data_IF_774368045790
#
_entry.id   IF_774368045790
#
_cell.length_a   1.000
_cell.length_b   1.000
_cell.length_c   1.000
_cell.angle_alpha   90.00
_cell.angle_beta   90.00
_cell.angle_gamma   90.00
#
_symmetry.space_group_name_H-M   'P 1'
#
loop_
_entity.id
_entity.type
_entity.pdbx_description
1 polymer ?
#
# COMPACT_ATOMS: atom_id res chain seq x y z
N UNK A 1 -40.70 -29.10 1.87
CA UNK A 1 -41.55 -29.33 0.45
C UNK A 1 -42.53 -28.74 0.59
N UNK A 2 -43.02 -28.20 1.67
CA UNK A 2 -44.66 -27.18 1.34
C UNK A 2 -44.68 -26.31 0.73
N UNK A 3 -43.65 -25.70 0.24
CA UNK A 3 -43.44 -24.07 -0.75
C UNK A 3 -43.89 -24.26 -2.08
N UNK A 4 -43.77 -25.77 -2.60
CA UNK A 4 -44.09 -26.09 -3.79
C UNK A 4 -45.91 -25.57 -4.26
N UNK A 5 -47.02 -26.19 -3.49
CA UNK A 5 -48.32 -26.09 -3.88
C UNK A 5 -48.92 -25.16 -3.39
N UNK A 6 -48.09 -24.30 -2.37
CA UNK A 6 -49.29 -22.68 -2.36
C UNK A 6 -49.89 -21.93 -3.02
N UNK A 7 -50.59 -21.71 -3.22
CA UNK A 7 -51.57 -20.14 -4.52
C UNK A 7 -50.25 -19.28 -3.92
N UNK A 8 -49.83 -18.59 -4.80
CA UNK A 8 -49.19 -16.85 -4.57
C UNK A 8 -49.74 -16.62 -4.13
N UNK A 9 -49.36 -15.49 -2.70
CA UNK A 9 -50.16 -14.56 -2.22
C UNK A 9 -50.61 -13.46 -2.52
N UNK A 10 -49.72 -13.04 -3.87
CA UNK A 10 -49.84 -12.11 -4.36
C UNK A 10 -50.98 -11.95 -5.58
N UNK A 11 -51.88 -10.72 -5.69
CA UNK A 11 -52.55 -10.54 -6.85
C UNK A 11 -51.98 -10.20 -7.96
N UNK A 12 -52.56 -11.09 -8.99
CA UNK A 12 -52.40 -11.31 -10.45
C UNK A 12 -51.06 -11.57 -10.32
N UNK A 13 -50.51 -12.83 -9.97
CA UNK A 13 -49.09 -13.83 -10.20
C UNK A 13 -48.50 -13.73 -11.19
N UNK A 14 -49.24 -14.04 -12.35
CA UNK A 14 -49.03 -13.89 -13.75
C UNK A 14 -48.50 -12.65 -14.73
N UNK A 15 -48.54 -11.28 -13.87
CA UNK A 15 -48.07 -10.38 -13.90
C UNK A 15 -46.75 -9.71 -13.48
N UNK A 16 -46.11 -10.70 -12.41
CA UNK A 16 -45.08 -10.40 -11.66
C UNK A 16 -43.68 -10.72 -12.36
N UNK A 17 -42.98 -9.60 -12.77
CA UNK A 17 -41.57 -10.09 -13.01
C UNK A 17 -40.59 -10.47 -11.93
N UNK A 18 -39.92 -10.85 -11.76
CA UNK A 18 -38.67 -10.89 -11.10
C UNK A 18 -37.70 -10.80 -11.90
N UNK A 19 -36.85 -9.42 -11.72
CA UNK A 19 -35.24 -9.43 -11.89
C UNK A 19 -34.38 -9.56 -10.93
N UNK A 20 -33.62 -10.18 -11.19
CA UNK A 20 -32.17 -10.31 -10.40
C UNK A 20 -30.89 -9.94 -11.36
N UNK A 21 -30.78 -9.17 -10.66
CA UNK A 21 -29.77 -7.76 -11.52
C UNK A 21 -28.49 -8.37 -10.41
N UNK A 22 -27.53 -8.94 -11.40
CA UNK A 22 -25.75 -8.71 -10.29
C UNK A 22 -25.34 -10.34 -10.06
N UNK A 23 -26.26 -11.44 -11.06
CA UNK A 23 -26.00 -12.67 -10.75
C UNK A 23 -25.06 -13.43 -8.96
N UNK A 24 -25.68 -13.26 -8.27
CA UNK A 24 -25.87 -13.34 -6.88
C UNK A 24 -25.28 -12.42 -5.89
N UNK A 25 -24.57 -11.14 -6.88
CA UNK A 25 -24.11 -9.94 -6.07
C UNK A 25 -25.13 -9.14 -6.19
N UNK A 26 -25.32 -8.57 -4.46
CA UNK A 26 -26.15 -7.21 -4.38
C UNK A 26 -26.21 -6.60 -5.85
N UNK A 27 -27.84 -5.84 -5.92
CA UNK A 27 -28.44 -4.91 -6.76
C UNK A 27 -27.86 -3.65 -5.64
N UNK A 28 -27.30 -2.88 -6.30
CA UNK A 28 -26.94 -1.28 -5.99
C UNK A 28 -28.52 -0.61 -6.37
N UNK A 29 -28.59 0.12 -4.78
CA UNK A 29 -29.97 1.44 -5.21
C UNK A 29 -30.14 2.40 -6.54
N UNK A 30 -29.00 2.12 -6.73
CA UNK A 30 -28.49 3.21 -7.61
C UNK A 30 -29.51 2.52 -9.33
N UNK A 31 -29.31 1.16 -9.39
CA UNK A 31 -29.79 0.47 -10.56
C UNK A 31 -31.46 0.68 -10.16
N UNK A 32 -32.21 0.07 -9.24
CA UNK A 32 -33.49 0.33 -8.70
C UNK A 32 -33.68 1.85 -9.22
N UNK A 33 -33.27 2.62 -8.64
CA UNK A 33 -33.20 4.00 -9.17
C UNK A 33 -33.78 4.64 -10.53
N UNK A 34 -32.71 3.92 -11.29
CA UNK A 34 -32.78 4.47 -12.93
C UNK A 34 -33.49 3.23 -13.28
N UNK A 35 -34.38 2.13 -12.75
CA UNK A 35 -35.37 1.43 -12.85
C UNK A 35 -36.72 2.11 -12.89
N UNK A 36 -36.50 2.77 -12.32
CA UNK A 36 -37.66 3.22 -11.40
C UNK A 36 -38.26 4.52 -12.25
N UNK A 37 -37.51 5.30 -12.56
CA UNK A 37 -37.45 6.71 -13.24
C UNK A 37 -37.52 6.41 -14.53
N UNK A 38 -37.28 5.48 -14.94
CA UNK A 38 -37.26 5.19 -16.54
C UNK A 38 -39.12 4.54 -16.78
N UNK A 39 -39.86 4.62 -15.79
CA UNK A 39 -41.33 3.89 -15.72
C UNK A 39 -41.43 2.82 -16.77
N UNK A 40 -40.76 1.71 -16.82
CA UNK A 40 -41.32 0.68 -17.73
C UNK A 40 -41.94 -0.38 -17.06
N UNK A 41 -42.01 0.01 -15.78
CA UNK A 41 -43.35 -1.41 -14.91
C UNK A 41 -44.67 -0.14 -14.14
N UNK A 42 -45.28 -0.97 -14.49
CA UNK A 42 -46.89 -0.63 -13.61
C UNK A 42 -46.15 0.11 -12.33
N UNK A 43 -45.39 -0.88 -11.60
CA UNK A 43 -44.87 -0.94 -10.13
C UNK A 43 -43.13 -1.16 -9.98
N UNK A 44 -42.31 -1.01 -9.80
CA UNK A 44 -41.24 -1.18 -9.34
C UNK A 44 -41.32 -1.50 -7.71
N UNK A 45 -40.57 -2.29 -7.25
CA UNK A 45 -40.46 -2.69 -5.67
C UNK A 45 -39.08 -3.30 -5.58
N UNK A 46 -38.46 -3.05 -4.64
CA UNK A 46 -37.15 -4.16 -4.63
C UNK A 46 -37.13 -4.51 -3.17
N UNK A 47 -36.35 -5.99 -3.20
CA UNK A 47 -36.49 -6.70 -1.90
C UNK A 47 -35.07 -6.90 -1.71
N UNK A 48 -34.63 -7.20 -0.62
CA UNK A 48 -32.89 -8.35 0.11
C UNK A 48 -33.68 -9.34 0.91
N UNK A 49 -33.36 -10.31 0.79
CA UNK A 49 -33.72 -11.73 1.43
C UNK A 49 -32.01 -11.79 2.61
N UNK A 50 -31.27 -10.98 2.78
CA UNK A 50 -30.11 -11.58 3.27
C UNK A 50 -29.97 -11.48 4.83
N UNK A 51 -30.96 -10.67 4.94
CA UNK A 51 -30.92 -10.08 6.45
C UNK A 51 -31.55 -11.01 7.60
N UNK A 52 -30.49 -11.87 7.65
CA UNK A 52 -31.05 -12.42 8.95
C UNK A 52 -30.80 -11.62 10.05
N UNK A 53 -31.71 -11.51 11.17
CA UNK A 53 -31.73 -10.87 12.49
C UNK A 53 -31.37 -11.91 13.88
N UNK A 54 -31.53 -11.31 14.75
CA UNK A 54 -31.64 -12.27 15.97
C UNK A 54 -32.63 -11.53 16.48
N UNK A 55 -33.49 -12.10 16.57
CA UNK A 55 -35.00 -11.35 18.31
C UNK A 55 -34.28 -11.91 19.50
N UNK A 56 -34.86 -11.00 20.45
CA UNK A 56 -34.78 -11.67 21.67
C UNK A 56 -36.08 -11.85 22.28
N UNK A 57 -36.93 -13.10 22.94
CA UNK A 57 -37.71 -12.75 23.43
C UNK A 57 -38.25 -13.87 24.70
N UNK A 58 -38.04 -12.59 25.83
CA UNK A 58 -37.59 -13.14 27.37
C UNK A 58 -36.20 -13.81 27.69
N UNK A 59 -35.64 -14.48 27.80
CA UNK A 59 -34.63 -15.28 27.92
C UNK A 59 -33.93 -16.14 26.39
N UNK A 60 -34.93 -16.66 25.90
CA UNK A 60 -34.52 -17.48 24.53
C UNK A 60 -34.23 -16.14 23.50
N UNK A 61 -33.10 -16.53 22.57
CA UNK A 61 -32.82 -15.80 21.43
C UNK A 61 -33.15 -16.79 20.21
N UNK A 62 -33.75 -15.75 18.89
CA UNK A 62 -34.49 -16.89 17.85
C UNK A 62 -33.94 -16.33 16.43
N UNK A 63 -33.08 -17.30 15.91
CA UNK A 63 -32.92 -16.63 14.61
C UNK A 63 -34.00 -16.10 13.59
N UNK A 64 -34.00 -15.35 13.20
CA UNK A 64 -35.12 -14.16 12.23
C UNK A 64 -34.35 -14.57 10.98
N UNK A 65 -35.25 -15.15 9.75
CA UNK A 65 -35.11 -14.28 8.30
C UNK A 65 -35.88 -13.29 8.47
N UNK A 66 -34.89 -11.75 7.56
CA UNK A 66 -35.92 -10.85 7.70
C UNK A 66 -35.47 -10.46 6.21
N UNK A 67 -36.74 -9.64 5.53
CA UNK A 67 -36.47 -9.35 4.17
C UNK A 67 -36.61 -7.54 4.38
N UNK A 68 -35.75 -7.08 3.81
CA UNK A 68 -35.47 -5.89 3.68
C UNK A 68 -36.27 -5.23 2.25
N UNK A 69 -37.59 -4.57 2.22
CA UNK A 69 -38.32 -3.93 0.85
C UNK A 69 -38.53 -2.48 1.30
N UNK A 70 -38.65 -1.97 0.06
CA UNK A 70 -39.14 -0.76 -0.35
C UNK A 70 -40.31 -0.61 0.24
N UNK A 71 -40.85 1.05 0.20
CA UNK A 71 -41.55 1.29 1.38
C UNK A 71 -43.62 0.70 0.33
N UNK A 72 -42.66 1.09 -1.01
CA UNK A 72 -44.11 0.57 -2.10
C UNK A 72 -44.04 -1.00 -2.34
N UNK A 73 -43.08 -2.06 -1.55
CA UNK A 73 -43.44 -3.33 -1.88
C UNK A 73 -44.38 -4.20 -1.82
N UNK A 74 -45.53 -3.99 -0.73
CA UNK A 74 -46.67 -4.45 -0.52
C UNK A 74 -47.76 -4.08 -1.43
N UNK A 75 -47.72 -2.84 -2.23
CA UNK A 75 -48.52 -2.55 -2.88
C UNK A 75 -48.12 -3.25 -4.32
N UNK A 76 -46.68 -3.05 -4.95
CA UNK A 76 -46.59 -4.09 -5.78
C UNK A 76 -46.90 -5.58 -6.13
N UNK A 77 -46.55 -6.37 -5.13
CA UNK A 77 -46.76 -7.36 -5.18
C UNK A 77 -48.34 -7.94 -4.70
N UNK A 78 -49.26 -6.91 -4.79
CA UNK A 78 -50.57 -7.29 -4.13
C UNK A 78 -51.17 -7.79 -2.93
N UNK A 79 -50.29 -7.79 -1.78
CA UNK A 79 -50.48 -8.47 -0.66
C UNK A 79 -51.07 -7.67 0.24
N UNK A 80 -52.68 -7.44 0.82
CA UNK A 80 -52.56 -6.54 1.47
C UNK A 80 -52.40 -6.93 3.42
N UNK A 81 -52.23 -5.78 4.13
CA UNK A 81 -52.02 -5.84 5.65
C UNK A 81 -52.99 -6.37 6.17
N UNK A 82 -53.14 -7.22 7.22
CA UNK A 82 -54.02 -7.71 7.96
C UNK A 82 -54.26 -6.76 8.84
N UNK A 83 -53.06 -5.80 9.55
CA UNK A 83 -53.60 -5.09 10.62
C UNK A 83 -52.64 -3.83 10.20
N UNK A 84 -52.78 -2.65 10.85
CA UNK A 84 -51.79 -2.02 10.88
C UNK A 84 -51.87 -1.15 9.82
N UNK A 85 -50.94 -0.54 9.34
CA UNK A 85 -50.51 0.48 8.30
C UNK A 85 -49.34 -0.03 7.06
N UNK A 86 -49.10 0.74 5.70
CA UNK A 86 -48.15 0.08 5.31
C UNK A 86 -47.01 0.93 5.55
N UNK A 87 -45.62 0.61 5.59
CA UNK A 87 -44.29 1.30 5.35
C UNK A 87 -44.23 2.44 4.54
N UNK A 88 -44.19 3.65 5.34
CA UNK A 88 -44.83 5.14 4.53
C UNK A 88 -42.88 5.33 4.01
N UNK A 89 -42.61 5.95 2.93
CA UNK A 89 -41.79 7.35 2.68
C UNK A 89 -41.50 7.66 4.57
N UNK A 90 -40.15 7.33 4.80
CA UNK A 90 -39.44 8.39 5.56
C UNK A 90 -39.53 7.59 6.94
N UNK A 91 -40.37 5.92 7.10
CA UNK A 91 -40.37 5.82 8.13
C UNK A 91 -39.07 5.31 8.54
N UNK A 92 -38.70 4.89 9.83
CA UNK A 92 -37.27 4.73 10.27
C UNK A 92 -37.34 3.27 11.27
N UNK A 93 -36.85 2.07 11.37
CA UNK A 93 -37.12 0.89 11.94
C UNK A 93 -38.53 0.46 12.58
N UNK A 94 -39.25 0.47 11.24
CA UNK A 94 -40.78 -0.54 11.24
C UNK A 94 -40.59 -1.31 10.48
N UNK A 95 -41.01 -2.58 11.08
CA UNK A 95 -41.24 -4.26 10.65
C UNK A 95 -42.80 -4.54 10.47
N UNK A 96 -42.71 -5.95 9.75
CA UNK A 96 -44.14 -5.92 9.16
C UNK A 96 -43.76 -7.70 9.12
N UNK A 97 -44.82 -8.19 10.34
CA UNK A 97 -44.47 -9.45 10.25
C UNK A 97 -45.66 -9.81 9.83
N UNK A 98 -44.74 -11.52 9.15
CA UNK A 98 -46.08 -12.53 8.89
C UNK A 98 -46.89 -12.99 10.13
N UNK A 99 -47.96 -13.24 9.24
CA UNK A 99 -48.94 -13.77 10.14
C UNK A 99 -49.01 -15.52 10.96
N UNK A 100 -48.27 -15.99 10.14
CA UNK A 100 -47.60 -17.01 10.99
C UNK A 100 -46.27 -16.49 12.35
N UNK A 101 -46.09 -15.75 12.05
CA UNK A 101 -45.09 -15.25 13.13
C UNK A 101 -45.52 -14.85 14.05
N UNK A 102 -46.61 -13.61 14.04
CA UNK A 102 -47.40 -12.85 15.10
C UNK A 102 -48.12 -14.41 15.79
N UNK A 103 -49.07 -15.10 15.33
CA UNK A 103 -49.61 -16.03 15.97
C UNK A 103 -48.25 -17.04 16.69
N UNK A 104 -47.19 -17.78 16.09
CA UNK A 104 -46.77 -18.68 16.63
C UNK A 104 -45.70 -18.16 17.62
N UNK A 105 -45.30 -16.74 17.70
CA UNK A 105 -44.23 -16.18 18.35
C UNK A 105 -44.88 -15.26 18.75
N UNK A 106 -45.57 -14.61 18.90
CA UNK A 106 -46.22 -13.42 19.55
C UNK A 106 -47.28 -14.20 19.97
N UNK A 107 -47.99 -15.05 20.59
CA UNK A 107 -49.70 -15.23 20.94
C UNK A 107 -50.41 -14.77 20.23
N UNK A 108 -50.72 -13.94 18.98
CA UNK A 108 -51.84 -13.59 17.97
C UNK A 108 -52.88 -12.13 19.28
N UNK A 109 -51.85 -11.72 20.20
CA UNK A 109 -52.14 -10.91 20.54
C UNK A 109 -52.44 -9.60 20.10
N UNK A 110 -53.74 -8.80 19.83
CA UNK A 110 -53.71 -7.75 19.29
C UNK A 110 -53.13 -6.36 19.42
N UNK A 111 -52.44 -6.40 20.34
CA UNK A 111 -51.90 -4.94 20.96
C UNK A 111 -50.69 -5.00 20.34
N UNK A 112 -50.44 -6.08 19.63
CA UNK A 112 -48.88 -6.13 19.05
C UNK A 112 -48.17 -4.50 18.10
N UNK A 113 -49.20 -4.19 17.76
CA UNK A 113 -48.89 -2.63 17.05
C UNK A 113 -48.91 -2.02 17.54
N UNK A 114 -47.42 -1.15 17.55
CA UNK A 114 -46.32 -0.09 18.33
C UNK A 114 -45.07 -0.87 19.08
N UNK A 115 -45.73 -2.02 19.41
CA UNK A 115 -44.48 -2.27 20.43
C UNK A 115 -43.38 -2.82 19.66
N UNK A 116 -41.87 -2.68 20.58
CA UNK A 116 -40.80 -2.57 19.91
C UNK A 116 -39.97 -4.23 20.03
N UNK A 117 -39.56 -4.60 18.70
CA UNK A 117 -38.76 -5.88 18.69
C UNK A 117 -37.67 -5.47 19.01
N UNK A 118 -36.60 -6.05 19.30
CA UNK A 118 -35.10 -5.92 19.85
C UNK A 118 -34.54 -6.72 18.95
N UNK A 119 -33.42 -6.27 18.22
CA UNK A 119 -32.30 -7.24 17.45
C UNK A 119 -31.25 -7.33 17.57
N UNK A 120 -30.27 -7.87 17.61
CA UNK A 120 -29.01 -8.17 18.02
C UNK A 120 -27.77 -8.78 17.42
N UNK A 121 -27.26 -8.57 16.10
CA UNK A 121 -26.05 -9.94 15.90
C UNK A 121 -25.03 -10.17 16.43
N UNK A 122 -24.68 -9.36 17.81
CA UNK A 122 -23.17 -9.65 18.19
C UNK A 122 -23.28 -10.38 19.33
N UNK A 123 -24.86 -10.97 20.14
CA UNK A 123 -24.85 -11.10 21.07
C UNK A 123 -24.55 -12.67 21.27
N UNK A 124 -25.00 -13.42 19.75
CA UNK A 124 -24.74 -14.97 19.75
C UNK A 124 -23.49 -15.47 19.90
N UNK A 125 -22.56 -15.20 19.54
CA UNK A 125 -21.41 -15.53 19.72
C UNK A 125 -20.81 -15.93 20.82
N UNK A 126 -21.45 -14.87 22.09
CA UNK A 126 -20.58 -14.49 23.47
C UNK A 126 -21.66 -15.67 24.02
N UNK A 127 -23.00 -15.99 23.92
CA UNK A 127 -24.08 -16.28 24.80
C UNK A 127 -23.50 -18.12 24.45
N UNK A 128 -23.30 -18.82 23.35
CA UNK A 128 -23.21 -20.02 23.44
C UNK A 128 -21.92 -20.65 24.26
N UNK A 129 -20.82 -19.87 23.92
CA UNK A 129 -20.02 -20.24 25.56
C UNK A 129 -20.05 -19.96 26.41
N UNK A 130 -20.65 -19.20 27.19
CA UNK A 130 -21.53 -18.80 28.80
C UNK A 130 -21.83 -20.15 28.81
N UNK A 131 -22.97 -20.83 28.00
CA UNK A 131 -23.91 -21.84 28.28
C UNK A 131 -23.43 -22.97 29.05
N UNK A 132 -21.85 -23.41 27.93
CA UNK A 132 -21.41 -24.46 27.88
C UNK A 132 -20.45 -24.48 29.29
N UNK A 133 -20.07 -23.09 30.09
CA UNK A 133 -18.69 -22.46 31.00
C UNK A 133 -20.34 -22.83 32.08
N UNK A 134 -21.46 -22.49 32.08
CA UNK A 134 -22.47 -22.71 32.74
C UNK A 134 -22.88 -23.92 33.21
N UNK A 135 -23.14 -25.14 32.40
CA UNK A 135 -23.48 -26.31 32.64
C UNK A 135 -22.21 -27.11 33.51
N UNK A 136 -21.31 -27.19 32.63
CA UNK A 136 -19.77 -27.53 33.66
C UNK A 136 -19.55 -27.10 34.97
N UNK A 137 -19.70 -25.66 35.15
CA UNK A 137 -19.65 -24.96 36.89
C UNK A 137 -21.53 -25.80 37.34
N UNK A 138 -22.54 -26.18 36.78
CA UNK A 138 -23.59 -26.90 37.34
C UNK A 138 -23.12 -28.30 37.08
N UNK A 139 -22.60 -28.88 36.91
CA UNK A 139 -22.06 -30.16 36.85
C UNK A 139 -20.62 -30.30 38.35
N UNK A 140 -20.45 -29.14 38.48
CA UNK A 140 -19.40 -29.47 39.63
C UNK A 140 -17.44 -29.36 39.35
N UNK A 141 -17.81 -28.90 38.34
CA UNK A 141 -16.56 -28.68 37.71
C UNK A 141 -15.46 -27.46 37.99
N UNK A 142 -14.24 -28.04 39.02
CA UNK A 142 -13.60 -26.87 39.60
C UNK A 142 -12.88 -26.05 38.77
N UNK A 143 -13.28 -24.40 39.23
CA UNK A 143 -12.46 -23.42 37.83
C UNK A 143 -11.40 -23.25 37.69
N UNK A 144 -10.44 -24.10 38.42
CA UNK A 144 -8.96 -24.69 37.96
C UNK A 144 -9.28 -25.58 36.88
N UNK A 145 -9.86 -26.40 36.69
CA UNK A 145 -9.61 -26.92 35.64
C UNK A 145 -10.35 -26.79 34.38
N UNK A 146 -11.12 -25.79 34.19
CA UNK A 146 -12.02 -24.84 32.98
C UNK A 146 -10.68 -23.77 32.60
N UNK A 147 -10.03 -22.84 33.92
CA UNK A 147 -8.68 -22.19 32.97
C UNK A 147 -7.87 -23.29 32.91
N UNK A 148 -7.10 -23.87 33.16
CA UNK A 148 -6.50 -25.08 32.52
C UNK A 148 -6.57 -25.52 31.41
N UNK A 149 -7.86 -25.75 31.10
CA UNK A 149 -8.58 -26.20 29.54
C UNK A 149 -8.32 -25.10 28.59
N UNK A 150 -8.74 -23.64 29.08
CA UNK A 150 -8.79 -23.02 28.02
C UNK A 150 -7.35 -22.08 27.65
N UNK A 151 -6.49 -22.23 28.51
CA UNK A 151 -4.67 -22.09 28.92
C UNK A 151 -4.29 -23.28 28.12
N UNK A 152 -4.72 -23.87 27.81
CA UNK A 152 -3.95 -25.77 27.00
C UNK A 152 -4.44 -25.02 25.78
N UNK A 153 -5.90 -25.06 25.23
CA UNK A 153 -6.44 -24.50 23.74
C UNK A 153 -5.90 -23.62 23.23
N UNK A 154 -5.46 -22.24 24.47
CA UNK A 154 -4.69 -21.40 23.90
C UNK A 154 -3.05 -21.29 23.54
N UNK A 155 -2.55 -22.10 24.25
CA UNK A 155 -1.17 -22.38 24.04
C UNK A 155 -0.93 -23.27 23.02
N UNK A 156 -1.90 -23.92 22.51
CA UNK A 156 -1.86 -25.13 21.61
C UNK A 156 -2.03 -24.32 20.27
N UNK A 157 -2.63 -23.55 20.16
CA UNK A 157 -2.84 -22.68 18.77
C UNK A 157 -2.31 -21.80 18.60
N UNK A 158 -1.25 -21.09 20.11
CA UNK A 158 -0.14 -20.41 19.40
C UNK A 158 0.82 -21.29 19.43
N UNK A 159 1.17 -22.50 19.60
CA UNK A 159 2.41 -22.94 18.89
C UNK A 159 2.13 -23.46 17.77
N UNK A 160 1.38 -24.27 17.18
CA UNK A 160 0.78 -24.31 15.84
C UNK A 160 0.72 -23.07 14.87
N UNK A 161 0.64 -21.89 15.12
CA UNK A 161 0.44 -20.74 14.46
C UNK A 161 2.44 -20.23 14.36
N UNK A 162 2.88 -20.53 15.73
CA UNK A 162 4.06 -19.83 15.73
C UNK A 162 4.98 -21.19 14.73
N UNK A 163 4.87 -22.14 14.75
CA UNK A 163 5.29 -23.43 13.72
C UNK A 163 4.88 -23.25 12.36
N UNK A 164 3.85 -22.72 12.11
CA UNK A 164 3.85 -22.29 10.48
C UNK A 164 4.24 -20.93 10.38
N UNK A 165 3.98 -19.91 11.06
CA UNK A 165 5.27 -18.68 10.59
C UNK A 165 6.29 -18.75 10.70
N UNK A 166 7.29 -19.82 11.24
CA UNK A 166 8.51 -20.70 10.97
C UNK A 166 9.04 -21.09 10.26
N UNK A 167 8.15 -21.90 9.74
CA UNK A 167 7.89 -22.41 8.30
C UNK A 167 7.70 -21.53 6.95
N UNK A 168 7.11 -20.92 7.29
CA UNK A 168 6.53 -19.79 5.77
C UNK A 168 8.42 -18.96 6.47
N UNK A 169 8.94 -18.30 7.04
CA UNK A 169 10.02 -17.56 7.21
C UNK A 169 10.85 -18.55 6.37
N UNK A 170 10.84 -19.66 6.71
CA UNK A 170 12.28 -21.19 6.43
C UNK A 170 12.43 -21.00 4.69
N UNK A 171 10.81 -21.38 4.30
CA UNK A 171 10.39 -21.45 2.64
C UNK A 171 11.35 -20.21 2.38
N UNK A 172 10.47 -18.88 2.88
CA UNK A 172 10.88 -17.74 2.29
C UNK A 172 12.30 -16.86 2.13
N UNK A 173 13.09 -17.28 2.96
CA UNK A 173 13.61 -16.85 3.05
C UNK A 173 14.97 -17.57 1.82
N UNK A 174 14.77 -19.23 1.17
CA UNK A 174 15.23 -20.39 0.92
C UNK A 174 15.10 -19.78 -0.53
N UNK A 175 13.67 -19.01 -0.59
CA UNK A 175 13.12 -18.58 -2.76
C UNK A 175 13.77 -17.57 -2.55
N UNK A 176 14.03 -16.18 -1.53
CA UNK A 176 14.69 -15.18 -1.70
C UNK A 176 16.40 -15.45 -2.01
N UNK A 177 16.58 -16.57 -1.47
CA UNK A 177 18.38 -16.97 -1.86
C UNK A 177 18.27 -17.25 -3.62
N UNK A 178 17.24 -17.80 -4.11
CA UNK A 178 17.24 -17.96 -4.94
C UNK A 178 16.98 -17.23 -6.45
N UNK A 179 16.69 -16.18 -5.71
CA UNK A 179 16.06 -15.44 -6.72
C UNK A 179 17.45 -14.14 -7.02
N UNK A 180 18.05 -14.49 -7.95
CA UNK A 180 19.79 -13.75 -8.41
C UNK A 180 18.69 -12.62 -9.03
N UNK A 181 18.61 -11.72 -8.42
CA UNK A 181 19.06 -9.94 -9.33
C UNK A 181 19.96 -9.81 -10.23
N UNK A 182 19.77 -9.32 -11.52
CA UNK A 182 20.23 -9.35 -12.62
C UNK A 182 20.88 -7.35 -12.44
N UNK A 183 21.75 -7.39 -11.54
CA UNK A 183 22.06 -5.86 -10.39
C UNK A 183 23.55 -6.44 -11.22
N UNK A 184 24.48 -5.07 -11.86
CA UNK A 184 25.39 -5.38 -12.18
C UNK A 184 27.06 -5.26 -11.01
N UNK A 185 26.26 -5.86 -9.60
CA UNK A 185 26.79 -6.19 -8.63
C UNK A 185 26.95 -7.09 -8.31
N UNK A 186 27.41 -8.47 -7.59
CA UNK A 186 27.11 -10.06 -7.22
C UNK A 186 26.71 -9.31 -5.89
N UNK A 187 25.28 -9.06 -5.60
CA UNK A 187 24.90 -8.91 -4.05
C UNK A 187 24.20 -10.23 -3.57
N UNK A 188 25.10 -11.47 -3.32
CA UNK A 188 24.70 -12.49 -2.92
C UNK A 188 23.90 -11.85 -1.08
N UNK A 189 22.34 -11.82 -1.54
CA UNK A 189 21.60 -11.48 -0.17
C UNK A 189 21.27 -12.35 0.32
N UNK A 190 22.61 -12.74 1.33
CA UNK A 190 22.86 -14.34 2.53
C UNK A 190 21.32 -13.72 3.11
N UNK A 191 20.54 -13.79 2.79
CA UNK A 191 19.14 -13.67 3.97
C UNK A 191 19.38 -15.63 4.88
N UNK A 192 20.01 -15.30 5.96
CA UNK A 192 20.93 -16.54 7.18
C UNK A 192 19.66 -16.54 7.87
N UNK A 193 18.94 -16.94 8.41
CA UNK A 193 17.58 -17.03 9.10
C UNK A 193 18.85 -16.83 10.71
N UNK A 194 18.71 -15.91 11.01
CA UNK A 194 19.32 -15.93 12.74
C UNK A 194 18.03 -16.56 13.68
N UNK A 195 18.49 -17.51 14.48
CA UNK A 195 17.91 -17.80 15.17
C UNK A 195 17.60 -17.36 17.01
N UNK A 196 18.60 -16.29 16.95
CA UNK A 196 18.36 -15.96 18.02
C UNK A 196 16.75 -14.59 17.63
N UNK A 197 16.57 -14.21 16.15
CA UNK A 197 15.12 -13.51 15.74
C UNK A 197 14.03 -14.26 15.45
N UNK A 198 14.25 -15.77 15.50
CA UNK A 198 13.09 -16.62 15.51
C UNK A 198 13.00 -17.40 16.95
N UNK A 199 13.97 -17.08 18.05
CA UNK A 199 13.71 -17.46 19.03
C UNK A 199 12.73 -15.76 20.01
N UNK A 200 13.41 -15.33 19.54
CA UNK A 200 12.43 -13.58 20.11
C UNK A 200 10.90 -13.69 19.79
N UNK A 201 10.73 -13.90 18.30
CA UNK A 201 9.76 -13.61 17.71
C UNK A 201 8.50 -15.18 18.20
N UNK A 202 9.40 -16.17 18.26
CA UNK A 202 8.11 -17.11 19.08
C UNK A 202 8.09 -16.85 20.35
N UNK A 203 8.57 -16.62 21.50
CA UNK A 203 8.68 -16.11 22.67
C UNK A 203 7.34 -14.98 22.51
N UNK A 204 7.71 -13.74 21.98
CA UNK A 204 6.42 -12.70 21.78
C UNK A 204 5.32 -13.12 21.33
N UNK A 205 5.05 -14.32 20.13
CA UNK A 205 4.13 -14.74 19.70
C UNK A 205 3.04 -15.48 20.67
N UNK A 206 4.41 -16.61 21.44
CA UNK A 206 3.53 -17.36 22.58
C UNK A 206 3.00 -16.66 23.50
N UNK A 207 3.85 -15.54 24.47
CA UNK A 207 3.50 -14.86 25.12
C UNK A 207 2.08 -13.97 24.67
N UNK A 208 2.40 -13.38 24.07
CA UNK A 208 0.80 -12.82 23.52
C UNK A 208 -0.55 -13.68 23.12
N UNK A 209 -0.36 -14.76 22.69
CA UNK A 209 -1.67 -15.69 22.49
C UNK A 209 -1.94 -16.28 23.87
N UNK A 210 -0.94 -16.12 25.61
CA UNK A 210 -1.12 -16.41 26.70
C UNK A 210 -1.78 -15.27 27.40
N UNK A 211 -1.52 -13.88 26.81
CA UNK A 211 -2.05 -12.98 27.04
C UNK A 211 -3.35 -12.50 26.61
N UNK A 212 -3.78 -12.96 25.47
CA UNK A 212 -4.92 -12.97 25.14
C UNK A 212 -6.01 -14.10 25.35
N UNK A 213 -5.55 -15.72 25.77
CA UNK A 213 -6.22 -16.94 25.85
C UNK A 213 -6.60 -16.56 27.42
N UNK A 214 -5.35 -15.84 28.51
CA UNK A 214 -6.06 -15.62 29.95
C UNK A 214 -7.19 -14.35 30.33
N UNK A 215 -7.36 -13.37 29.26
CA UNK A 215 -8.12 -12.28 29.24
C UNK A 215 -9.57 -12.93 29.78
N UNK A 216 -9.98 -14.05 28.64
CA UNK A 216 -11.65 -14.43 28.94
C UNK A 216 -11.46 -14.92 30.44
N UNK A 217 -10.59 -15.87 31.31
CA UNK A 217 -10.12 -16.68 32.44
C UNK A 217 -10.21 -16.11 33.55
N UNK A 218 -9.36 -14.32 33.28
CA UNK A 218 -9.89 -13.42 34.46
C UNK A 218 -10.72 -12.82 34.80
N UNK A 219 -12.11 -13.01 34.42
CA UNK A 219 -12.77 -12.02 34.07
C UNK A 219 -13.75 -12.61 35.66
N UNK A 220 -13.82 -11.62 36.78
CA UNK A 220 -14.60 -12.22 38.03
C UNK A 220 -16.29 -12.37 37.49
N UNK A 221 -16.08 -13.64 37.67
CA UNK A 221 -17.71 -14.45 37.87
C UNK A 221 -18.01 -14.52 39.68
N UNK A 222 -17.99 -12.74 39.88
CA UNK A 222 -18.25 -12.55 41.36
C UNK A 222 -19.61 -12.17 41.54
N UNK A 223 -20.51 -12.25 40.05
CA UNK A 223 -21.96 -12.08 40.64
C UNK A 223 -22.53 -13.29 40.61
N UNK A 224 -23.23 -13.41 41.56
CA UNK A 224 -23.54 -14.82 41.80
C UNK A 224 -24.77 -15.10 40.54
N UNK A 225 -24.81 -16.22 40.38
CA UNK A 225 -26.25 -16.89 39.46
C UNK A 225 -27.33 -16.39 39.88
N UNK A 226 -27.71 -15.94 40.86
CA UNK A 226 -28.91 -15.06 41.27
C UNK A 226 -29.27 -13.62 40.63
N UNK A 227 -27.73 -13.19 40.28
CA UNK A 227 -27.77 -11.38 39.55
C UNK A 227 -27.86 -11.65 38.53
N UNK A 228 -27.77 -12.46 37.94
CA UNK A 228 -27.69 -12.45 36.27
C UNK A 228 -29.47 -12.64 36.01
N UNK A 229 -30.37 -12.82 36.73
CA UNK A 229 -31.65 -12.87 36.76
C UNK A 229 -32.65 -11.53 37.36
N UNK A 230 -31.76 -10.83 37.67
CA UNK A 230 -32.67 -10.03 38.39
C UNK A 230 -32.24 -8.41 37.84
N UNK A 231 -31.30 -8.23 37.01
CA UNK A 231 -31.16 -7.20 36.39
C UNK A 231 -31.12 -7.25 34.86
N UNK A 232 -32.20 -6.61 34.33
CA UNK A 232 -32.49 -6.12 32.71
C UNK A 232 -33.18 -5.42 32.64
N UNK A 233 -33.50 -4.66 33.62
CA UNK A 233 -33.51 -3.25 33.38
C UNK A 233 -33.66 -1.94 33.95
N UNK A 234 -32.03 -1.77 33.72
CA UNK A 234 -31.27 -0.06 33.69
C UNK A 234 -29.86 -0.83 33.36
N UNK A 235 -29.57 0.30 32.64
CA UNK A 235 -28.15 0.68 31.97
C UNK A 235 -27.66 0.01 30.72
N UNK A 236 -28.23 0.49 29.23
CA UNK A 236 -27.67 1.04 28.18
C UNK A 236 -27.01 1.77 28.69
N UNK A 237 -25.57 2.52 29.34
CA UNK A 237 -24.96 3.14 29.19
C UNK A 237 -23.74 3.01 28.50
N UNK A 238 -23.59 3.69 27.83
CA UNK A 238 -22.35 3.25 26.61
C UNK A 238 -20.90 2.84 27.63
N UNK A 239 -20.96 1.93 28.37
CA UNK A 239 -18.82 1.68 28.85
C UNK A 239 -18.78 0.94 27.90
N UNK A 240 -17.73 1.79 26.44
CA UNK A 240 -17.13 1.01 25.73
C UNK A 240 -16.44 -0.63 26.76
N UNK A 241 -16.84 -1.28 25.48
CA UNK A 241 -16.21 -2.85 26.13
C UNK A 241 -14.74 -3.00 25.01
N UNK A 242 -14.07 -3.05 25.94
CA UNK A 242 -12.24 -3.34 26.00
C UNK A 242 -12.36 -3.66 24.79
N UNK A 243 -12.77 -5.00 24.40
CA UNK A 243 -12.77 -6.03 23.09
C UNK A 243 -13.07 -5.14 21.44
N UNK A 244 -14.21 -4.58 22.05
CA UNK A 244 -14.55 -3.71 20.62
C UNK A 244 -14.10 -2.71 20.52
N UNK A 245 -13.15 -1.65 21.56
CA UNK A 245 -12.21 -0.73 21.69
C UNK A 245 -11.01 -1.53 20.46
N UNK A 246 -10.59 -2.85 21.06
CA UNK A 246 -9.41 -3.58 20.60
C UNK A 246 -9.11 -4.20 19.29
N UNK A 247 -10.61 -5.02 18.50
CA UNK A 247 -11.30 -4.84 17.57
C UNK A 247 -10.95 -3.68 16.18
N UNK A 248 -11.64 -2.64 16.86
CA UNK A 248 -11.81 -1.71 16.00
C UNK A 248 -10.20 -0.71 15.49
N UNK A 249 -9.73 -0.69 16.76
CA UNK A 249 -7.99 -1.10 16.95
C UNK A 249 -7.21 -1.45 15.67
N UNK A 250 -7.22 -2.84 15.93
CA UNK A 250 -6.97 -3.92 15.15
C UNK A 250 -7.36 -3.71 13.64
N UNK A 251 -8.44 -3.61 13.20
CA UNK A 251 -9.09 -3.13 11.77
C UNK A 251 -8.53 -1.54 11.47
N UNK A 252 -8.76 -0.76 12.00
CA UNK A 252 -7.67 0.73 11.70
C UNK A 252 -6.04 0.28 11.58
N UNK A 253 -5.68 -0.01 12.28
CA UNK A 253 -4.20 -0.76 11.93
C UNK A 253 -3.77 -1.41 10.84
N UNK A 254 -4.42 -2.29 10.54
CA UNK A 254 -5.12 -3.41 9.28
C UNK A 254 -4.79 -2.39 8.08
N UNK A 255 -6.35 -1.60 8.26
CA UNK A 255 -6.52 -0.66 6.97
C UNK A 255 -5.62 0.18 6.50
N UNK A 256 -4.59 0.67 7.54
CA UNK A 256 -3.93 1.87 7.48
C UNK A 256 -2.23 0.97 6.95
N UNK A 257 -1.96 -0.33 7.40
CA UNK A 257 -1.07 -0.96 6.68
C UNK A 257 -1.41 -1.52 5.30
N UNK A 258 -2.82 -1.49 5.16
CA UNK A 258 -3.28 -2.13 3.56
C UNK A 258 -2.69 -1.11 2.88
N UNK A 259 -2.99 0.34 3.20
CA UNK A 259 -3.13 1.54 2.66
C UNK A 259 -1.71 1.90 2.48
N UNK A 260 -0.87 1.69 3.23
CA UNK A 260 0.41 2.13 3.11
C UNK A 260 1.26 1.19 2.05
N UNK A 261 0.73 0.14 2.25
CA UNK A 261 1.53 -1.07 1.25
C UNK A 261 0.60 -0.69 -0.09
N UNK A 262 0.06 -0.30 -0.79
CA UNK A 262 -0.99 -0.24 -1.78
C UNK A 262 0.04 0.55 -2.07
N UNK A 263 -0.02 2.47 -1.33
CA UNK A 263 0.32 3.38 -1.95
C UNK A 263 1.83 3.16 -2.03
N UNK A 264 2.68 2.43 -1.62
CA UNK A 264 4.14 2.04 -1.57
C UNK A 264 4.32 1.53 -2.89
N UNK A 265 3.35 0.65 -3.09
CA UNK A 265 3.20 -0.37 -4.40
C UNK A 265 3.14 0.56 -5.51
N UNK A 266 2.10 1.52 -5.86
CA UNK A 266 1.26 1.83 -6.34
C UNK A 266 2.54 3.38 -6.71
N UNK A 267 3.32 4.31 -5.72
CA UNK A 267 4.88 5.11 -5.92
C UNK A 267 5.82 4.83 -6.28
N UNK A 268 5.58 2.96 -6.15
CA UNK A 268 7.16 2.56 -6.63
C UNK A 268 6.62 1.61 -8.22
N UNK A 269 5.71 1.89 -8.57
CA UNK A 269 5.09 1.72 -10.22
C UNK A 269 4.91 2.85 -11.11
N UNK A 270 4.54 3.96 -10.41
CA UNK A 270 4.76 5.29 -10.88
C UNK A 270 6.21 6.00 -11.01
N UNK A 271 6.69 5.63 -9.97
CA UNK A 271 8.60 5.73 -10.11
C UNK A 271 9.60 5.21 -11.17
N UNK A 272 8.58 3.85 -11.10
CA UNK A 272 9.73 2.77 -12.38
C UNK A 272 8.91 3.45 -13.48
N UNK A 273 7.61 3.82 -13.79
CA UNK A 273 7.08 4.07 -15.05
C UNK A 273 7.04 5.61 -15.53
N UNK A 274 7.86 6.30 -14.85
CA UNK A 274 7.90 7.79 -15.50
C UNK A 274 9.08 7.86 -16.18
N UNK A 275 8.96 8.37 -17.16
CA UNK A 275 10.14 8.06 -18.15
C UNK A 275 11.00 9.65 -18.12
N UNK A 276 12.53 9.50 -17.55
CA UNK A 276 13.26 10.64 -17.21
C UNK A 276 13.37 11.08 -18.95
N UNK A 277 13.29 12.46 -19.03
CA UNK A 277 13.39 12.58 -20.54
C UNK A 277 11.97 11.91 -21.68
N UNK A 278 11.04 12.86 -21.54
CA UNK A 278 9.82 11.95 -22.40
C UNK A 278 10.63 11.44 -24.17
N UNK A 279 11.74 12.33 -24.12
CA UNK A 279 11.69 12.41 -25.67
C UNK A 279 13.45 12.04 -25.48
N UNK A 280 14.19 11.28 -24.90
CA UNK A 280 15.19 11.16 -24.73
C UNK A 280 15.75 9.38 -24.83
N UNK A 281 16.28 8.96 -26.00
CA UNK A 281 16.36 7.31 -25.72
C UNK A 281 17.94 7.54 -25.52
N UNK A 282 18.36 6.77 -24.84
CA UNK A 282 19.85 6.18 -24.48
C UNK A 282 20.30 4.66 -24.92
N UNK A 283 21.19 4.52 -24.93
CA UNK A 283 22.12 3.24 -25.41
C UNK A 283 23.45 3.28 -24.66
N UNK A 284 23.71 1.81 -24.26
CA UNK A 284 24.99 1.68 -23.34
C UNK A 284 25.98 0.75 -24.35
N UNK A 285 26.91 1.70 -25.10
CA UNK A 285 27.79 1.18 -25.66
C UNK A 285 29.09 0.61 -25.21
N UNK A 286 29.34 -0.55 -24.50
CA UNK A 286 30.93 -0.97 -24.02
C UNK A 286 32.09 -1.11 -25.62
N UNK A 287 32.96 -0.13 -25.21
CA UNK A 287 33.73 -0.26 -26.68
C UNK A 287 34.92 -1.45 -25.86
N UNK A 288 35.39 -2.24 -26.71
CA UNK A 288 36.48 -2.83 -26.18
C UNK A 288 37.62 -2.99 -26.01
N UNK A 289 38.64 -2.90 -24.83
CA UNK A 289 39.49 -2.25 -24.71
C UNK A 289 40.75 -3.06 -25.23
N UNK A 290 40.91 -3.88 -25.72
CA UNK A 290 41.86 -4.66 -26.58
C UNK A 290 41.91 -3.93 -27.81
N UNK A 291 40.39 -3.23 -28.53
CA UNK A 291 40.73 -2.80 -29.97
C UNK A 291 41.06 -1.23 -29.59
N UNK A 292 40.31 -0.52 -28.89
CA UNK A 292 40.71 0.88 -28.61
C UNK A 292 41.33 1.27 -27.41
N UNK A 293 42.72 0.66 -27.38
CA UNK A 293 43.43 0.91 -25.93
C UNK A 293 43.52 2.90 -25.78
N UNK A 294 43.90 3.32 -26.41
CA UNK A 294 43.53 4.53 -26.38
C UNK A 294 41.77 5.92 -25.93
N UNK A 295 42.31 6.58 -25.14
CA UNK A 295 40.89 7.56 -25.22
C UNK A 295 41.15 8.19 -26.55
N UNK A 296 41.78 8.62 -27.30
CA UNK A 296 41.73 9.22 -28.45
C UNK A 296 41.09 7.95 -29.69
N UNK A 297 41.63 7.19 -30.18
CA UNK A 297 40.34 5.64 -30.57
C UNK A 297 39.30 5.83 -30.43
N UNK A 298 39.16 5.68 -28.84
CA UNK A 298 37.71 5.57 -28.40
C UNK A 298 36.87 6.71 -28.71
N UNK A 299 37.64 8.14 -28.57
CA UNK A 299 36.81 9.68 -28.87
C UNK A 299 36.35 9.55 -30.48
N UNK A 300 37.65 9.02 -31.51
CA UNK A 300 37.50 9.21 -32.87
C UNK A 300 36.38 8.11 -32.94
N UNK A 301 36.14 6.91 -32.47
CA UNK A 301 34.87 6.29 -32.85
C UNK A 301 33.62 6.50 -32.47
N UNK A 302 33.32 6.79 -31.21
CA UNK A 302 32.14 7.78 -30.52
C UNK A 302 31.48 8.76 -31.46
N UNK A 303 32.80 9.82 -31.90
CA UNK A 303 32.72 10.95 -32.30
C UNK A 303 32.10 10.64 -34.15
N UNK A 304 32.56 9.67 -34.58
CA UNK A 304 31.95 8.82 -36.11
C UNK A 304 30.57 8.28 -35.76
N UNK A 305 30.24 7.82 -35.23
CA UNK A 305 29.01 7.38 -34.14
C UNK A 305 28.08 8.53 -34.28
N UNK A 306 28.36 9.69 -33.23
CA UNK A 306 27.58 10.41 -33.14
C UNK A 306 27.36 11.28 -34.51
N UNK A 307 28.19 11.37 -35.51
CA UNK A 307 27.75 12.15 -36.69
C UNK A 307 27.17 11.60 -37.22
N UNK A 308 26.73 9.98 -37.33
CA UNK A 308 26.04 9.00 -38.17
C UNK A 308 24.35 9.46 -37.43
N UNK A 309 24.46 9.61 -35.81
CA UNK A 309 23.22 9.58 -35.31
C UNK A 309 22.86 10.92 -35.86
N UNK A 310 23.45 11.77 -35.66
CA UNK A 310 22.97 13.37 -35.75
C UNK A 310 21.96 13.13 -36.75
N UNK A 311 22.76 12.49 -38.34
CA UNK A 311 22.21 12.77 -39.75
C UNK A 311 20.77 11.86 -39.55
N UNK A 312 20.66 11.04 -38.76
CA UNK A 312 19.34 10.23 -38.77
C UNK A 312 18.13 11.35 -38.66
N UNK A 313 17.03 10.91 -39.65
CA UNK A 313 16.06 11.90 -39.46
C UNK A 313 14.84 11.06 -38.13
N UNK A 314 14.20 12.41 -37.38
CA UNK A 314 13.96 12.55 -36.19
C UNK A 314 14.82 12.70 -34.93
N UNK A 315 16.25 12.41 -35.21
CA UNK A 315 17.30 12.91 -34.39
C UNK A 315 17.50 14.28 -34.29
N UNK A 316 17.13 14.71 -32.46
CA UNK A 316 17.14 16.33 -32.63
C UNK A 316 18.34 16.41 -32.35
N UNK A 317 19.03 16.08 -31.61
CA UNK A 317 20.60 16.10 -30.75
C UNK A 317 20.93 14.78 -30.44
N UNK A 318 22.27 14.04 -30.24
CA UNK A 318 22.96 13.12 -29.96
C UNK A 318 24.21 13.69 -29.49
N UNK A 319 24.47 13.02 -28.22
CA UNK A 319 25.58 13.15 -27.24
C UNK A 319 26.14 11.85 -26.80
N UNK A 320 27.03 12.00 -26.09
CA UNK A 320 28.06 10.70 -25.33
C UNK A 320 28.27 11.10 -23.56
N UNK A 321 27.84 10.58 -22.53
CA UNK A 321 28.64 10.45 -21.14
C UNK A 321 28.89 9.25 -20.93
N UNK A 322 30.08 9.33 -20.05
CA UNK A 322 30.34 8.59 -19.57
C UNK A 322 29.33 7.53 -18.26
N UNK A 323 28.55 8.20 -17.59
CA UNK A 323 27.30 7.73 -16.94
C UNK A 323 25.98 8.88 -17.44
N UNK A 324 25.03 7.93 -17.82
CA UNK A 324 23.68 8.36 -18.08
C UNK A 324 22.93 8.50 -16.84
N UNK A 325 22.29 10.22 -16.30
CA UNK A 325 21.61 9.93 -15.21
C UNK A 325 20.81 8.35 -15.17
N UNK A 326 20.38 8.43 -13.37
CA UNK A 326 19.49 6.73 -13.37
C UNK A 326 20.38 5.53 -13.38
N UNK A 327 21.96 5.18 -14.02
CA UNK A 327 22.51 4.51 -13.81
C UNK A 327 23.36 3.66 -13.14
N UNK A 328 23.07 4.38 -11.66
CA UNK A 328 23.74 3.99 -10.20
C UNK A 328 25.38 3.68 -10.35
N UNK A 329 25.97 4.33 -11.87
CA UNK A 329 27.37 4.48 -11.05
C UNK A 329 27.75 5.49 -11.57
N UNK A 330 28.74 6.51 -10.83
CA UNK A 330 29.92 7.63 -10.80
C UNK A 330 30.81 7.87 -9.87
N UNK A 331 31.99 8.15 -10.39
CA UNK A 331 33.01 8.14 -9.60
C UNK A 331 32.64 9.54 -9.06
N UNK A 332 32.92 9.22 -7.25
CA UNK A 332 32.27 10.16 -6.59
C UNK A 332 33.74 11.11 -6.01
N UNK A 333 33.84 11.96 -6.10
CA UNK A 333 34.93 13.28 -5.75
C UNK A 333 34.29 13.26 -4.16
N UNK A 334 35.47 13.54 -3.07
CA UNK A 334 35.37 13.94 -1.81
C UNK A 334 36.24 15.23 -1.63
N UNK A 335 37.05 15.84 -2.37
CA UNK A 335 37.76 17.10 -1.91
C UNK A 335 38.07 17.98 -3.49
N UNK A 336 37.98 19.06 -3.37
CA UNK A 336 38.46 20.04 -4.36
C UNK A 336 39.04 21.32 -3.59
N UNK A 337 40.08 22.21 -4.34
CA UNK A 337 40.23 23.37 -4.11
C UNK A 337 39.66 24.28 -5.31
N UNK A 338 38.47 25.09 -4.51
CA UNK A 338 38.05 26.47 -5.24
C UNK A 338 39.22 27.43 -5.15
N UNK A 339 39.35 28.24 -6.16
CA UNK A 339 40.66 29.50 -6.29
C UNK A 339 41.55 29.03 -5.77
N UNK A 340 42.48 29.73 -5.62
CA UNK A 340 43.99 29.75 -4.91
C UNK A 340 43.99 29.31 -3.45
N UNK A 341 43.09 29.23 -2.77
CA UNK A 341 43.02 28.18 -1.35
C UNK A 341 43.40 27.52 -1.54
N UNK A 342 44.62 27.48 -0.13
CA UNK A 342 45.63 26.37 0.38
C UNK A 342 44.59 25.28 1.05
N UNK A 343 43.32 25.65 1.32
CA UNK A 343 42.77 24.58 2.32
C UNK A 343 41.78 24.22 0.96
N UNK A 344 41.62 22.69 1.08
CA UNK A 344 40.67 22.12 0.65
C UNK A 344 39.28 22.30 1.12
N UNK A 345 38.54 22.54 0.30
CA UNK A 345 36.88 22.41 0.38
C UNK A 345 36.61 21.17 0.33
N UNK A 346 36.23 20.56 1.35
CA UNK A 346 35.43 19.07 1.47
C UNK A 346 34.35 19.18 1.13
N UNK A 347 33.91 19.19 -0.18
CA UNK A 347 32.71 18.54 -0.90
C UNK A 347 32.44 17.75 -1.73
N UNK A 348 31.37 17.09 -0.87
CA UNK A 348 30.96 15.45 -2.13
C UNK A 348 30.16 16.23 -3.45
N UNK A 349 31.00 15.67 -4.09
CA UNK A 349 30.56 16.18 -5.20
C UNK A 349 30.31 14.44 -6.54
N UNK A 350 29.97 14.58 -7.43
CA UNK A 350 29.89 13.55 -8.70
C UNK A 350 30.44 14.10 -9.90
N UNK A 351 32.00 13.19 -10.10
CA UNK A 351 32.44 13.27 -11.95
C UNK A 351 31.28 12.65 -12.63
N UNK A 352 31.26 13.78 -14.09
CA UNK A 352 30.96 12.82 -15.49
C UNK A 352 31.05 13.68 -16.50
N UNK A 353 31.52 12.41 -17.51
CA UNK A 353 32.48 13.07 -18.60
C UNK A 353 30.98 12.96 -19.36
N UNK A 354 31.20 14.17 -20.30
CA UNK A 354 29.80 14.01 -21.54
C UNK A 354 30.81 14.89 -22.56
N UNK A 355 29.82 14.72 -23.38
CA UNK A 355 30.37 15.21 -24.91
C UNK A 355 30.14 16.39 -25.49
N UNK A 356 30.23 16.89 -26.07
CA UNK A 356 29.45 18.52 -26.77
C UNK A 356 27.98 18.22 -27.03
N UNK A 357 26.75 18.89 -26.88
CA UNK A 357 25.25 18.53 -27.02
C UNK A 357 24.67 18.02 -25.65
N UNK A 358 25.28 17.85 -24.67
CA UNK A 358 24.96 16.59 -23.69
C UNK A 358 23.91 17.79 -22.80
N UNK A 359 23.92 18.78 -22.61
CA UNK A 359 23.14 19.55 -21.88
C UNK A 359 21.94 19.71 -22.54
N UNK A 360 22.15 20.32 -24.06
CA UNK A 360 21.13 20.50 -25.16
C UNK A 360 20.20 18.70 -25.08
N UNK A 361 20.89 18.07 -24.96
CA UNK A 361 20.26 16.22 -25.63
C UNK A 361 19.14 15.72 -24.77
N UNK A 362 19.86 16.61 -23.22
CA UNK A 362 18.92 16.10 -21.41
C UNK A 362 17.84 16.95 -21.23
N UNK A 363 18.16 17.95 -21.80
CA UNK A 363 17.25 19.61 -21.97
C UNK A 363 17.72 20.14 -20.50
N UNK A 364 18.71 19.95 -20.00
CA UNK A 364 19.28 20.33 -18.82
C UNK A 364 19.60 21.89 -18.73
N UNK A 365 19.07 23.09 -18.60
CA UNK A 365 20.00 24.87 -19.22
C UNK A 365 20.70 25.04 -18.46
N UNK A 366 21.38 25.59 -18.77
CA UNK A 366 22.92 26.38 -18.68
C UNK A 366 22.48 27.87 -17.62
N UNK A 367 22.46 27.60 -16.83
CA UNK A 367 22.20 29.23 -15.74
C UNK A 367 22.75 30.34 -15.81
N UNK A 368 24.64 29.88 -16.30
CA UNK A 368 25.38 30.70 -15.85
C UNK A 368 26.76 30.43 -17.28
N UNK A 369 27.25 31.15 -18.17
CA UNK A 369 28.61 30.90 -19.26
C UNK A 369 27.75 30.33 -19.99
N UNK A 370 28.62 29.13 -20.32
CA UNK A 370 28.40 28.35 -21.64
C UNK A 370 28.52 27.22 -21.65
N UNK A 371 27.69 25.78 -22.73
CA UNK A 371 28.29 24.52 -23.02
C UNK A 371 29.56 24.44 -23.50
N UNK A 372 30.16 23.13 -23.10
CA UNK A 372 31.60 22.86 -24.07
C UNK A 372 31.05 22.97 -25.36
N UNK A 373 32.34 23.94 -25.84
CA UNK A 373 32.62 24.20 -27.64
C UNK A 373 33.90 23.02 -28.03
N UNK A 374 33.56 22.70 -29.34
CA UNK A 374 34.52 22.00 -30.21
C UNK A 374 35.93 22.38 -30.03
N UNK A 375 36.11 23.70 -29.24
CA UNK A 375 37.65 24.05 -29.51
C UNK A 375 38.04 23.95 -28.20
N UNK A 376 36.90 22.87 -26.71
CA UNK A 376 37.56 22.60 -26.08
C UNK A 376 38.08 21.26 -26.29
N UNK A 377 39.20 20.69 -26.11
CA UNK A 377 39.83 19.81 -26.78
C UNK A 377 40.93 19.51 -25.95
N UNK A 378 41.37 17.67 -26.01
CA UNK A 378 42.58 17.70 -25.01
C UNK A 378 44.10 18.52 -25.85
N UNK A 379 44.76 18.35 -24.61
CA UNK A 379 45.70 19.83 -25.23
C UNK A 379 45.24 21.46 -24.88
N UNK A 380 43.95 21.75 -24.65
CA UNK A 380 43.40 23.04 -24.22
C UNK A 380 43.64 23.20 -22.81
N UNK A 381 43.18 24.13 -22.23
CA UNK A 381 43.25 24.65 -20.87
C UNK A 381 42.14 23.51 -20.26
N UNK A 382 42.03 23.01 -19.01
CA UNK A 382 40.95 22.08 -18.69
C UNK A 382 39.68 23.19 -18.31
N UNK A 383 38.31 22.23 -18.78
CA UNK A 383 37.19 23.41 -18.62
C UNK A 383 36.42 22.19 -17.66
N UNK A 384 35.48 22.92 -16.96
CA UNK A 384 34.02 21.92 -16.40
C UNK A 384 32.77 22.00 -16.23
N UNK A 385 31.72 22.21 -16.40
CA UNK A 385 30.70 22.80 -15.89
C UNK A 385 30.34 22.40 -14.71
N UNK A 386 29.80 23.28 -14.10
CA UNK A 386 28.78 22.72 -12.26
C UNK A 386 27.31 22.69 -12.09
N UNK A 387 26.70 22.21 -11.53
CA UNK A 387 25.82 22.12 -11.40
C UNK A 387 25.51 23.36 -10.07
N UNK A 388 24.13 23.80 -10.19
CA UNK A 388 24.42 25.12 -9.00
C UNK A 388 24.52 24.65 -7.75
N UNK A 389 23.99 23.60 -7.50
CA UNK A 389 24.15 23.47 -5.89
C UNK A 389 26.08 23.48 -5.93
N UNK A 390 27.00 22.88 -6.49
CA UNK A 390 28.04 23.09 -6.28
C UNK A 390 28.67 24.09 -6.66
N UNK A 391 28.69 25.06 -7.63
CA UNK A 391 29.19 26.33 -7.32
C UNK A 391 28.47 26.99 -6.56
N UNK A 392 27.42 27.09 -6.07
CA UNK A 392 27.31 27.87 -4.50
C UNK A 392 28.03 27.29 -3.54
N UNK A 393 28.12 25.76 -3.39
CA UNK A 393 29.00 25.38 -2.42
C UNK A 393 30.38 25.78 -3.01
N UNK A 394 31.19 25.79 -3.35
CA UNK A 394 32.12 26.28 -3.60
C UNK A 394 32.49 27.47 -4.03
N UNK A 395 31.94 28.21 -4.49
CA UNK A 395 31.91 30.01 -4.59
C UNK A 395 31.71 30.71 -4.15
N UNK A 396 30.47 29.73 -3.24
CA UNK A 396 29.04 30.66 -2.43
C UNK A 396 28.21 31.77 -3.50
N UNK A 397 27.87 33.15 -2.89
CA UNK A 397 27.00 33.63 -3.98
C UNK A 397 27.66 34.35 -4.97
N UNK A 398 28.95 34.02 -5.44
CA UNK A 398 29.62 34.79 -6.23
C UNK A 398 30.05 33.87 -7.46
N UNK A 399 29.77 34.83 -8.65
CA UNK A 399 29.76 34.11 -10.18
C UNK A 399 30.82 32.95 -10.35
N UNK A 400 31.08 31.26 -10.33
CA UNK A 400 31.39 30.28 -10.54
C UNK A 400 32.38 30.86 -11.67
N UNK A 401 31.73 31.16 -12.72
CA UNK A 401 32.04 30.98 -14.13
C UNK A 401 33.49 31.74 -14.25
N UNK A 402 34.47 31.52 -14.94
CA UNK A 402 35.66 31.98 -15.23
C UNK A 402 36.58 31.89 -14.08
N UNK A 403 36.37 31.15 -12.77
CA UNK A 403 37.07 30.71 -11.78
C UNK A 403 38.01 29.17 -11.66
N UNK A 404 38.92 29.19 -11.77
CA UNK A 404 39.76 27.77 -11.65
C UNK A 404 39.26 27.25 -9.94
N UNK A 405 39.35 25.72 -10.48
CA UNK A 405 39.87 24.63 -9.29
C UNK A 405 40.54 23.59 -9.51
N UNK A 406 40.78 23.04 -8.87
CA UNK A 406 41.91 21.89 -8.65
C UNK A 406 41.46 20.65 -8.31
N UNK A 407 41.50 19.27 -8.24
CA UNK A 407 41.55 18.28 -7.39
C UNK A 407 42.94 18.06 -6.62
N UNK A 408 42.79 17.51 -5.09
CA UNK A 408 43.73 17.48 -4.17
C UNK A 408 44.78 15.95 -4.85
N UNK A 409 44.48 15.39 -5.46
CA UNK A 409 45.10 14.40 -5.91
C UNK A 409 46.35 14.68 -6.79
N UNK A 410 47.55 14.17 -6.99
CA UNK A 410 48.50 14.41 -7.85
C UNK A 410 48.83 14.19 -9.16
N UNK A 411 47.56 13.04 -9.15
CA UNK A 411 47.41 12.36 -10.80
C UNK A 411 46.58 12.97 -11.55
N UNK A 412 45.89 14.20 -10.91
CA UNK A 412 44.36 15.37 -11.41
C UNK A 412 45.01 16.51 -11.13
N UNK A 413 46.62 17.14 -11.23
CA UNK A 413 47.25 18.28 -11.04
C UNK A 413 47.21 19.59 -11.56
N UNK A 414 46.18 19.76 -12.83
CA UNK A 414 45.42 20.56 -13.14
C UNK A 414 44.87 21.73 -13.04
N UNK A 415 44.80 22.89 -12.84
CA UNK A 415 43.81 23.92 -12.94
C UNK A 415 42.83 24.12 -14.11
N UNK A 416 41.48 23.73 -13.53
CA UNK A 416 40.17 23.44 -14.33
C UNK A 416 39.86 24.75 -14.07
N UNK A 417 39.44 25.16 -14.91
CA UNK A 417 38.10 26.62 -15.63
C UNK A 417 36.95 25.79 -15.29
N UNK A 418 35.90 26.97 -14.41
CA UNK A 418 34.51 26.78 -14.93
C UNK A 418 33.95 27.33 -16.02
N UNK A 419 33.37 27.14 -16.69
CA UNK A 419 32.94 27.34 -18.24
C UNK A 419 31.25 27.67 -18.26
N UNK A 420 31.02 27.07 -17.63
CA UNK A 420 29.66 26.87 -17.13
C UNK A 420 28.69 26.30 -16.10
N UNK A 421 27.68 27.31 -15.46
CA UNK A 421 26.69 26.30 -14.32
C UNK A 421 25.64 25.97 -14.99
N UNK A 422 25.33 24.54 -14.51
CA UNK A 422 23.72 24.08 -15.21
C UNK A 422 22.69 23.85 -14.30
N UNK A 423 21.54 23.80 -14.86
CA UNK A 423 20.55 23.72 -13.47
C UNK A 423 20.75 22.26 -12.74
N UNK A 424 20.19 22.23 -11.63
CA UNK A 424 20.19 21.57 -10.60
C UNK A 424 19.33 20.28 -11.75
N UNK A 425 20.07 18.76 -11.72
CA UNK A 425 18.71 17.48 -12.26
C UNK A 425 19.45 16.42 -11.15
N UNK A 426 18.21 15.24 -11.82
CA UNK A 426 18.22 14.01 -10.59
C UNK A 426 19.09 13.05 -11.30
N UNK A 427 20.44 13.00 -11.30
CA UNK A 427 21.25 11.93 -11.56
C UNK A 427 21.67 10.94 -11.04
N UNK A 428 20.73 10.35 -9.77
CA UNK A 428 21.22 8.77 -9.23
C UNK A 428 19.81 8.31 -8.58
N UNK A 429 18.96 8.99 -8.13
CA UNK A 429 18.01 8.71 -7.40
C UNK A 429 16.75 9.64 -7.28
N UNK A 430 15.75 8.99 -7.63
CA UNK A 430 14.29 9.98 -7.92
C UNK A 430 13.98 10.77 -6.83
N UNK A 431 14.69 9.98 -5.41
CA UNK A 431 14.38 10.57 -3.89
C UNK A 431 15.32 11.33 -3.22
N UNK A 432 16.18 11.92 -3.85
CA UNK A 432 17.38 12.72 -2.79
C UNK A 432 17.37 14.34 -3.37
N UNK A 433 18.05 14.97 -2.54
CA UNK A 433 18.17 16.37 -3.19
C UNK A 433 19.37 16.27 -4.10
N UNK A 434 19.62 16.92 -5.05
CA UNK A 434 20.41 17.35 -6.52
C UNK A 434 21.84 17.26 -5.52
N UNK A 435 23.04 15.84 -5.86
CA UNK A 435 23.85 16.40 -4.92
C UNK A 435 25.06 16.94 -6.48
N UNK A 436 26.55 17.47 -5.23
CA UNK A 436 26.86 18.49 -6.57
C UNK A 436 27.54 17.45 -7.36
N UNK A 437 27.53 18.22 -8.50
CA UNK A 437 28.52 17.71 -9.77
C UNK A 437 29.11 18.68 -10.64
N UNK A 438 30.40 17.54 -10.73
CA UNK A 438 31.41 18.19 -11.98
C UNK A 438 31.27 17.41 -12.92
N UNK A 439 30.91 18.26 -14.07
CA UNK A 439 30.63 17.57 -15.63
C UNK A 439 32.03 18.27 -16.20
N UNK A 440 32.85 17.27 -17.08
CA UNK A 440 33.78 17.31 -17.53
C UNK A 440 33.82 16.88 -19.08
N UNK A 441 34.80 17.49 -19.97
CA UNK A 441 34.54 17.18 -21.42
C UNK A 441 35.18 15.52 -21.62
N UNK A 442 34.30 14.76 -22.24
CA UNK A 442 34.71 13.34 -22.63
C UNK A 442 36.03 13.20 -22.95
N UNK A 443 36.61 14.25 -24.05
CA UNK A 443 37.56 14.39 -25.15
C UNK A 443 38.93 15.02 -24.58
N UNK A 444 39.05 15.56 -23.55
CA UNK A 444 39.52 16.67 -22.67
C UNK A 444 39.86 15.59 -21.14
N UNK A 445 39.61 14.80 -20.37
CA UNK A 445 39.69 14.48 -19.27
C UNK A 445 41.24 13.64 -19.64
N UNK A 446 42.06 14.39 -19.22
CA UNK A 446 43.77 13.25 -19.17
C UNK A 446 43.77 12.56 -18.05
N UNK A 447 42.55 12.29 -17.62
CA UNK A 447 42.10 11.08 -16.69
C UNK A 447 42.53 9.93 -17.01
N UNK A 448 44.03 9.24 -16.90
CA UNK A 448 44.32 8.11 -16.99
C UNK A 448 43.37 7.17 -16.48
N UNK A 449 42.25 6.27 -17.05
CA UNK A 449 41.45 5.40 -16.47
C UNK A 449 42.50 4.62 -15.56
N UNK A 450 42.75 4.91 -14.56
CA UNK A 450 43.14 4.31 -13.11
C UNK A 450 41.83 3.10 -12.77
N UNK A 451 42.48 1.83 -13.27
CA UNK A 451 41.55 0.46 -13.52
C UNK A 451 40.88 0.65 -12.29
N UNK A 452 39.30 0.65 -12.08
CA UNK A 452 38.60 0.48 -10.84
C UNK A 452 38.56 -1.12 -10.30
N UNK A 453 39.60 -1.95 -9.90
CA UNK A 453 38.81 -3.29 -9.10
C UNK A 453 38.29 -3.54 -8.61
#
# INVERSE_FOLDING_TARGET
MEFLFSEPSGRNPGTLAAMRIGGNSHAYMRHYRFLRDAHVFDGLAGSNEEAESNWRAGDETYRLHAMRVTHNFFGVVGVPLAMGRPIEPGDRDVVVLSDRFWRTRLGAETDVIGKSLTTNLLLARASARRQELAIRLALGAGRARIVRQLLAESLLLALLGTGAGLLLNLWLAGILNYLQFPLPIPVHLLIQPDWRLLLYSAVIAIASALVAGSLPALKPTRGGVSAALKRTERQVEGRWNLRGGLIVMQLAVSVVLLTMGVLFVRNMTKSMTMRPGDDAVWASVRLVPEKYPTEEQAWSVTSAALSVLRALPGVEAASVARVVPLNGNSVRGDQVLADASAEPARVRFHNNDVGPDYFRTMGIPIVAGREFMASDRKGSPGVAILNENLARRLFGDRNAVGHPFRYPAPSMSGPITVVGVAANSKYFTRGGGSPGHVLSLFAGSGRESGAAT
#
